data_IF_922840758634
#
_entry.id   IF_922840758634
#
_cell.length_a   1.000
_cell.length_b   1.000
_cell.length_c   1.000
_cell.angle_alpha   90.00
_cell.angle_beta   90.00
_cell.angle_gamma   90.00
#
_symmetry.space_group_name_H-M   'P 1'
#
loop_
_entity.id
_entity.type
_entity.pdbx_description
1 polymer ?
#
# COMPACT_ATOMS: atom_id res chain seq x y z
N UNK A 1 -18.59 3.24 10.92
CA UNK A 1 -17.79 1.87 10.75
C UNK A 1 -16.58 1.83 10.50
N UNK A 2 -15.73 2.40 9.34
CA UNK A 2 -14.01 2.73 9.37
C UNK A 2 -13.31 3.33 10.66
N UNK A 3 -13.97 4.78 11.18
CA UNK A 3 -12.99 4.93 12.40
C UNK A 3 -12.87 3.70 13.22
N UNK A 4 -14.06 2.78 13.79
CA UNK A 4 -14.24 2.09 14.64
C UNK A 4 -13.27 0.69 14.53
N UNK A 5 -12.81 0.64 13.23
CA UNK A 5 -12.18 -0.60 13.03
C UNK A 5 -10.37 -0.03 12.95
N UNK A 6 -10.13 0.83 12.41
CA UNK A 6 -9.03 1.83 12.76
C UNK A 6 -8.22 1.76 13.90
N UNK A 7 -9.34 2.34 14.94
CA UNK A 7 -9.38 2.54 16.30
C UNK A 7 -9.06 1.15 16.98
N UNK A 8 -9.57 0.19 16.96
CA UNK A 8 -9.48 -1.37 17.37
C UNK A 8 -8.25 -1.91 16.94
N UNK A 9 -7.57 -1.57 15.64
CA UNK A 9 -6.50 -2.41 14.86
C UNK A 9 -5.31 -1.76 15.74
N UNK A 10 -5.37 -0.11 15.68
CA UNK A 10 -4.46 0.58 17.03
C UNK A 10 -4.66 -0.49 18.94
N UNK A 11 -5.48 -0.09 18.98
CA UNK A 11 -5.52 -0.66 20.27
C UNK A 11 -5.22 -1.91 20.22
N UNK A 12 -5.44 -2.68 19.68
CA UNK A 12 -5.00 -4.28 19.32
C UNK A 12 -3.55 -4.40 19.35
N UNK A 13 -2.69 -3.77 18.51
CA UNK A 13 -1.80 -4.14 18.45
C UNK A 13 -0.84 -2.88 18.25
N UNK A 14 -0.95 -1.57 18.94
CA UNK A 14 -0.66 -0.13 18.60
C UNK A 14 0.79 -0.26 17.86
N UNK A 15 0.62 -0.08 16.43
CA UNK A 15 1.32 -0.15 15.46
C UNK A 15 2.10 1.24 15.50
N UNK A 16 3.44 1.48 15.27
CA UNK A 16 4.49 2.32 14.72
C UNK A 16 3.93 2.91 13.77
N UNK A 17 3.62 2.48 12.80
CA UNK A 17 2.82 3.10 11.54
C UNK A 17 1.96 2.06 10.84
N UNK A 18 0.35 2.97 10.56
CA UNK A 18 -0.60 2.61 10.11
C UNK A 18 -0.80 3.16 8.44
N UNK A 19 -1.10 1.94 8.15
CA UNK A 19 -1.75 2.24 6.68
C UNK A 19 -2.94 2.13 5.88
N UNK A 20 -3.57 3.14 5.62
CA UNK A 20 -4.85 2.76 5.30
C UNK A 20 -5.24 3.05 3.99
N UNK A 21 -5.46 1.94 3.00
CA UNK A 21 -5.64 1.93 1.69
C UNK A 21 -7.02 2.35 1.15
N UNK A 22 -7.61 3.10 0.13
CA UNK A 22 -9.02 3.11 -0.41
C UNK A 22 -9.91 3.53 1.18
N UNK A 23 -9.83 4.67 1.49
CA UNK A 23 -10.25 4.75 2.47
C UNK A 23 -11.89 5.97 1.78
N UNK A 24 -11.64 6.33 0.34
CA UNK A 24 -12.47 6.93 -0.14
C UNK A 24 -13.31 8.56 0.36
N UNK A 25 -12.56 8.72 0.83
CA UNK A 25 -13.24 9.86 1.85
C UNK A 25 -11.97 11.04 1.49
N UNK A 26 -12.46 12.62 1.08
CA UNK A 26 -11.04 13.37 0.77
C UNK A 26 -11.68 14.90 1.39
N UNK A 27 -11.25 15.38 1.11
CA UNK A 27 -10.80 17.15 1.98
C UNK A 27 -10.98 16.75 3.66
N UNK A 28 -11.88 18.08 3.94
CA UNK A 28 -12.08 18.67 5.12
C UNK A 28 -12.77 17.25 5.63
N UNK A 29 -13.62 16.18 5.34
CA UNK A 29 -14.32 15.22 5.84
C UNK A 29 -13.03 14.06 5.95
N UNK A 30 -11.96 14.11 5.21
CA UNK A 30 -10.49 13.26 5.45
C UNK A 30 -9.94 13.46 6.80
N UNK A 31 -9.37 15.12 7.02
CA UNK A 31 -9.03 15.34 7.98
C UNK A 31 -9.27 15.22 9.14
N UNK A 32 -11.01 15.78 9.20
CA UNK A 32 -11.90 15.61 10.36
C UNK A 32 -11.71 13.78 11.34
N UNK A 33 -11.42 12.63 10.40
CA UNK A 33 -11.20 11.96 10.42
C UNK A 33 -10.20 11.36 10.95
N UNK A 34 -8.89 11.60 10.10
CA UNK A 34 -7.66 11.88 10.52
C UNK A 34 -6.88 12.50 12.02
N UNK A 35 -7.76 13.45 12.33
CA UNK A 35 -7.33 13.81 13.71
C UNK A 35 -8.35 13.35 14.83
N UNK A 36 -8.68 12.55 14.41
CA UNK A 36 -9.73 11.71 15.70
C UNK A 36 -8.59 10.26 16.01
N UNK A 37 -7.82 9.95 14.82
CA UNK A 37 -6.94 8.81 14.85
C UNK A 37 -5.43 9.42 16.18
N UNK A 38 -4.73 8.17 16.89
CA UNK A 38 -4.39 8.66 18.10
C UNK A 38 -2.91 8.27 17.53
N UNK A 39 -2.30 9.12 16.15
CA UNK A 39 -1.12 9.11 15.62
C UNK A 39 -0.63 10.70 15.62
N UNK A 40 0.63 10.86 16.05
CA UNK A 40 1.11 12.08 15.79
C UNK A 40 1.92 13.01 14.98
N UNK A 41 1.48 12.37 13.16
CA UNK A 41 1.52 12.35 12.21
C UNK A 41 1.07 11.68 11.49
N UNK A 42 0.86 12.56 9.75
CA UNK A 42 0.20 12.15 8.94
C UNK A 42 0.94 12.49 7.39
N UNK A 43 0.05 11.63 6.43
CA UNK A 43 0.25 11.85 5.23
C UNK A 43 -1.19 11.70 4.62
N UNK A 44 -1.48 11.80 3.85
CA UNK A 44 -2.73 11.32 2.67
C UNK A 44 -2.24 11.57 1.43
N UNK A 45 -2.61 11.02 0.50
CA UNK A 45 -2.90 11.55 -0.81
C UNK A 45 -4.31 10.78 -1.35
N UNK A 46 -5.04 12.15 -1.57
CA UNK A 46 -6.75 11.98 -1.72
C UNK A 46 -7.24 11.11 -2.73
N UNK A 47 -8.46 10.60 -2.75
CA UNK A 47 -8.14 9.05 -4.11
C UNK A 47 -8.96 10.93 -5.22
N UNK A 48 -8.73 10.17 -6.40
CA UNK A 48 -8.76 10.79 -7.25
C UNK A 48 -10.84 10.92 -8.22
N UNK A 49 -10.84 10.08 -7.56
CA UNK A 49 -12.31 10.18 -7.76
C UNK A 49 -13.23 9.54 -6.65
N UNK A 50 -14.22 8.52 -7.20
CA UNK A 50 -15.12 7.70 -5.96
C UNK A 50 -14.54 6.50 -5.20
N UNK A 51 -12.94 6.40 -5.75
CA UNK A 51 -12.02 5.21 -5.44
C UNK A 51 -11.13 5.61 -5.16
N UNK A 52 -9.91 4.81 -4.26
CA UNK A 52 -8.24 5.03 -3.90
C UNK A 52 -7.96 5.57 -3.17
N UNK A 53 -7.54 6.59 -2.54
CA UNK A 53 -6.73 7.51 -2.22
C UNK A 53 -5.41 6.63 -0.55
N UNK A 54 -4.57 7.10 -0.01
CA UNK A 54 -3.42 6.33 0.96
C UNK A 54 -3.85 7.35 1.87
N UNK A 55 -3.62 6.97 3.57
CA UNK A 55 -3.21 7.33 4.33
C UNK A 55 -2.38 6.65 5.10
N UNK A 56 -0.88 7.26 5.22
CA UNK A 56 0.15 7.01 5.99
C UNK A 56 0.16 7.54 7.55
N UNK A 57 0.19 7.13 8.34
CA UNK A 57 0.01 7.57 9.70
C UNK A 57 1.54 7.09 10.95
N UNK A 58 1.75 7.96 11.56
CA UNK A 58 2.63 7.46 12.31
C UNK A 58 3.02 8.55 13.79
N UNK A 59 3.96 7.25 14.60
CA UNK A 59 4.21 8.52 16.19
C UNK A 59 6.00 8.12 15.85
N UNK A 60 6.24 9.32 16.06
CA UNK A 60 7.77 9.41 16.44
C UNK A 60 7.86 9.24 17.67
N UNK A 61 9.24 8.80 17.96
CA UNK A 61 9.93 8.59 19.24
C UNK A 61 11.65 9.06 19.17
N UNK A 62 11.91 9.15 20.00
CA UNK A 62 13.87 9.36 20.10
C UNK A 62 14.48 7.70 19.36
N UNK A 63 13.90 6.70 19.20
CA UNK A 63 14.37 5.45 18.30
C UNK A 63 13.48 5.38 17.16
N UNK A 64 12.66 6.06 17.12
CA UNK A 64 11.59 5.88 15.46
C UNK A 64 11.31 7.25 14.60
N UNK A 65 12.23 7.37 13.80
CA UNK A 65 11.64 8.41 13.00
C UNK A 65 11.60 8.17 11.61
N UNK A 66 10.20 8.29 10.64
CA UNK A 66 9.28 8.34 9.51
C UNK A 66 10.13 9.95 8.71
N UNK A 67 10.55 9.81 7.69
CA UNK A 67 10.22 11.18 6.80
C UNK A 67 9.92 10.69 5.11
N UNK A 68 8.63 11.47 5.00
CA UNK A 68 8.35 11.42 3.65
C UNK A 68 9.15 11.86 2.50
N UNK A 69 9.82 10.97 1.64
CA UNK A 69 10.53 11.12 0.45
C UNK A 69 9.59 12.19 -0.29
N UNK A 70 8.76 11.44 -1.01
CA UNK A 70 7.89 11.45 -2.09
C UNK A 70 6.47 11.08 -2.16
N UNK A 71 5.51 11.46 -2.93
CA UNK A 71 4.29 10.88 -3.16
C UNK A 71 3.66 10.94 -4.07
N UNK A 72 2.74 10.05 -4.72
CA UNK A 72 2.26 10.69 -5.69
C UNK A 72 0.35 10.03 -5.65
N UNK A 73 -0.32 10.04 -6.76
CA UNK A 73 -1.54 9.33 -6.66
C UNK A 73 -1.77 7.82 -6.03
N UNK A 74 -0.58 6.96 -6.56
CA UNK A 74 -0.16 5.64 -6.36
C UNK A 74 0.16 5.09 -5.25
N UNK A 75 1.08 6.08 -4.23
CA UNK A 75 1.99 5.54 -3.63
C UNK A 75 2.64 6.69 -2.55
N UNK A 76 2.93 6.33 -1.47
CA UNK A 76 3.65 7.25 -0.47
C UNK A 76 4.98 6.53 -0.43
N UNK A 77 5.91 7.36 -0.34
CA UNK A 77 7.58 6.81 -0.15
C UNK A 77 8.27 7.40 1.17
N UNK A 78 8.18 6.65 1.94
CA UNK A 78 9.16 6.98 3.66
C UNK A 78 10.20 6.16 3.77
N UNK A 79 11.26 7.53 4.41
CA UNK A 79 12.39 6.48 4.95
C UNK A 79 11.94 6.54 6.27
N UNK A 80 12.37 5.09 7.13
CA UNK A 80 12.06 4.87 7.87
C UNK A 80 13.63 4.54 8.99
N UNK A 81 13.61 5.29 9.92
CA UNK A 81 14.93 5.20 10.55
C UNK A 81 14.85 4.54 11.89
N UNK A 82 15.03 3.75 12.34
CA UNK A 82 15.54 2.90 13.40
C UNK A 82 16.90 3.21 14.60
N UNK A 83 16.63 3.66 15.92
CA UNK A 83 17.75 3.67 16.33
C UNK A 83 18.44 2.29 17.57
N UNK A 84 17.55 1.31 17.53
CA UNK A 84 17.60 -0.07 18.20
C UNK A 84 17.30 -0.62 17.68
N UNK A 85 17.82 -2.04 16.72
CA UNK A 85 18.68 -2.16 16.47
C UNK A 85 18.95 -0.77 15.53
N UNK A 86 19.96 -0.19 15.24
CA UNK A 86 20.00 0.82 14.32
C UNK A 86 20.51 0.34 12.70
N UNK A 87 19.16 0.67 12.22
CA UNK A 87 18.97 0.61 10.39
C UNK A 87 18.28 1.31 10.11
N UNK A 88 18.11 1.41 8.66
CA UNK A 88 17.15 2.00 7.84
C UNK A 88 16.46 1.30 7.14
N UNK A 89 15.44 2.20 6.41
CA UNK A 89 14.58 1.06 4.99
C UNK A 89 13.82 2.07 4.14
N UNK A 90 13.51 1.98 3.39
CA UNK A 90 12.46 2.41 2.59
C UNK A 90 11.02 2.15 2.82
N UNK A 91 9.87 2.73 2.99
CA UNK A 91 8.70 1.86 3.06
C UNK A 91 8.04 3.05 2.34
N UNK A 92 7.38 1.77 1.14
CA UNK A 92 6.72 2.94 0.31
C UNK A 92 4.73 2.03 0.25
N UNK A 93 3.78 2.66 1.28
CA UNK A 93 2.32 2.51 1.11
C UNK A 93 1.66 2.86 -0.52
N UNK A 94 1.23 1.87 -1.26
CA UNK A 94 0.91 1.41 -2.38
C UNK A 94 -0.72 1.28 -2.46
N UNK A 95 -1.10 2.00 -3.05
CA UNK A 95 -2.51 1.37 -3.70
C UNK A 95 -2.35 1.73 -5.68
N UNK A 96 -2.27 0.74 -6.24
CA UNK A 96 -1.80 0.74 -7.91
C UNK A 96 -2.98 0.48 -8.37
N UNK A 97 -3.33 0.99 -9.86
CA UNK A 97 -4.40 1.12 -10.21
C UNK A 97 -4.93 0.44 -10.75
N UNK A 98 -6.06 0.57 -10.51
CA UNK A 98 -7.28 -0.67 -10.69
C UNK A 98 -7.49 -0.71 -11.77
N UNK A 99 -7.68 -2.72 -12.07
CA UNK A 99 -8.51 -2.55 -14.03
C UNK A 99 -9.94 -1.83 -13.99
N UNK A 100 -10.07 -1.02 -15.24
CA UNK A 100 -9.89 -1.31 -16.28
C UNK A 100 -8.56 -0.41 -16.95
N UNK A 101 -8.14 0.67 -15.69
CA UNK A 101 -6.93 1.41 -16.23
C UNK A 101 -5.42 1.09 -16.59
N UNK A 102 -5.90 -0.41 -16.98
CA UNK A 102 -4.48 -0.98 -17.09
C UNK A 102 -3.85 -1.00 -18.45
N UNK A 103 -3.28 0.09 -19.14
CA UNK A 103 -3.16 -0.04 -20.52
C UNK A 103 -1.56 -1.41 -20.17
N UNK A 104 -1.31 -1.68 -21.89
CA UNK A 104 -0.03 -2.42 -21.73
C UNK A 104 1.13 -2.33 -21.13
N UNK A 105 1.59 -0.73 -20.72
CA UNK A 105 2.49 -0.70 -19.69
C UNK A 105 1.91 0.10 -18.76
N UNK A 106 1.96 -0.24 -17.87
CA UNK A 106 1.42 0.09 -16.16
C UNK A 106 2.44 1.60 -16.07
N UNK A 107 1.92 2.82 -15.97
CA UNK A 107 2.92 3.77 -15.81
C UNK A 107 3.61 3.56 -14.63
N UNK A 108 2.56 3.08 -13.30
CA UNK A 108 2.98 2.81 -12.38
C UNK A 108 4.02 1.89 -11.98
N UNK A 109 4.07 0.77 -12.49
CA UNK A 109 5.14 -0.47 -12.29
C UNK A 109 6.65 0.09 -13.10
N UNK A 110 6.68 1.41 -14.40
CA UNK A 110 7.80 2.08 -14.98
C UNK A 110 8.40 2.65 -14.03
N UNK A 111 7.23 3.24 -13.48
CA UNK A 111 7.90 4.32 -12.14
C UNK A 111 8.65 3.85 -10.86
N UNK A 112 8.13 2.77 -10.52
CA UNK A 112 8.88 1.62 -9.36
C UNK A 112 10.10 1.39 -10.08
N UNK A 113 9.93 0.67 -11.15
CA UNK A 113 11.26 0.12 -11.66
C UNK A 113 12.19 1.44 -11.61
N UNK A 114 12.06 2.61 -12.78
CA UNK A 114 12.61 3.47 -12.15
C UNK A 114 13.48 4.44 -10.68
N UNK A 115 12.46 4.22 -9.97
CA UNK A 115 12.81 4.42 -8.37
C UNK A 115 13.91 3.54 -7.82
N UNK A 116 13.50 1.79 -8.31
CA UNK A 116 14.16 1.35 -8.01
C UNK A 116 16.02 1.44 -8.07
N UNK A 117 16.56 1.89 -9.29
CA UNK A 117 17.81 2.26 -9.96
C UNK A 117 18.58 2.96 -9.20
N UNK A 118 17.59 3.78 -8.30
CA UNK A 118 18.46 4.76 -7.40
C UNK A 118 18.73 4.21 -5.82
N UNK A 119 17.97 2.96 -5.63
CA UNK A 119 17.77 2.56 -3.87
C UNK A 119 18.87 1.46 -3.73
N UNK A 120 19.51 1.83 -2.87
CA UNK A 120 20.47 0.92 -1.97
C UNK A 120 19.69 0.25 -0.41
N UNK A 121 18.64 1.26 -0.22
CA UNK A 121 18.36 0.58 1.26
C UNK A 121 17.47 -0.63 1.05
N UNK A 122 16.87 -1.26 1.77
CA UNK A 122 16.66 -2.36 2.21
C UNK A 122 14.77 -1.77 1.40
N UNK A 123 14.06 -2.44 1.05
CA UNK A 123 13.10 -1.82 0.46
C UNK A 123 11.38 -2.52 0.99
N UNK A 124 10.55 -2.11 1.62
CA UNK A 124 9.46 -2.31 2.02
C UNK A 124 8.17 -1.91 1.40
N UNK A 125 7.50 -3.00 0.73
CA UNK A 125 5.91 -2.42 0.12
C UNK A 125 4.90 -2.79 0.92
N UNK A 126 3.50 -1.65 1.32
CA UNK A 126 2.61 -2.56 1.95
C UNK A 126 1.19 -1.47 1.15
N UNK A 127 0.15 -2.31 0.84
CA UNK A 127 -0.50 -1.96 0.37
C UNK A 127 -1.64 -2.70 -0.43
N UNK A 128 -2.17 -2.04 -1.65
CA UNK A 128 -3.21 -3.11 -2.68
C UNK A 128 -2.03 -2.47 -4.05
N UNK A 129 -1.82 -3.75 -4.60
CA UNK A 129 -0.85 -3.74 -6.05
C UNK A 129 -2.10 -4.00 -6.90
N UNK A 130 -3.42 -4.07 -6.78
CA UNK A 130 -4.33 -4.08 -7.46
C UNK A 130 -4.27 -4.97 -8.65
N UNK A 131 -3.32 -6.41 -8.59
CA UNK A 131 -2.89 -7.23 -9.45
C UNK A 131 -2.58 -8.67 -8.86
N UNK A 132 -1.74 -9.28 -9.33
CA UNK A 132 -1.66 -10.95 -8.84
C UNK A 132 -0.18 -10.95 -9.71
N UNK A 133 0.52 -11.90 -8.70
CA UNK A 133 1.86 -12.47 -9.04
C UNK A 133 1.52 -14.11 -10.06
N UNK A 134 0.11 -15.22 -9.50
CA UNK A 134 -0.38 -16.17 -9.96
C UNK A 134 -2.28 -15.94 -10.13
N UNK A 135 -2.17 -17.07 -11.40
CA UNK A 135 -3.42 -17.81 -11.53
C UNK A 135 -4.08 -18.04 -10.16
N UNK A 136 -3.47 -18.50 -9.30
CA UNK A 136 -3.40 -19.24 -7.94
C UNK A 136 -4.23 -18.35 -7.01
N UNK A 137 -3.72 -17.14 -7.21
CA UNK A 137 -4.25 -15.54 -6.09
C UNK A 137 -5.74 -15.39 -6.29
N UNK A 138 -6.32 -15.91 -7.00
CA UNK A 138 -7.73 -15.91 -7.99
C UNK A 138 -8.55 -17.17 -7.90
N UNK A 139 -9.65 -16.87 -6.95
CA UNK A 139 -10.88 -18.12 -7.22
C UNK A 139 -12.07 -17.20 -8.04
N UNK A 140 -12.11 -18.10 -9.08
CA UNK A 140 -13.64 -17.80 -10.25
C UNK A 140 -13.45 -16.63 -10.59
N UNK A 141 -14.46 -16.41 -11.34
CA UNK A 141 -14.17 -15.47 -12.22
C UNK A 141 -14.00 -15.51 -13.53
N UNK A 142 -13.55 -14.46 -14.32
CA UNK A 142 -13.26 -14.28 -15.72
C UNK A 142 -11.09 -15.06 -15.82
N UNK A 143 -10.72 -15.36 -16.66
CA UNK A 143 -9.36 -15.61 -16.73
C UNK A 143 -8.37 -14.56 -16.24
N UNK A 144 -7.32 -14.79 -15.62
CA UNK A 144 -6.83 -13.59 -15.35
C UNK A 144 -6.13 -13.45 -16.47
N UNK A 145 -5.48 -11.99 -17.03
CA UNK A 145 -4.51 -11.16 -17.98
C UNK A 145 -3.57 -11.88 -17.75
N UNK A 146 -2.33 -12.64 -18.25
CA UNK A 146 -1.10 -13.29 -18.63
C UNK A 146 -0.12 -12.28 -18.82
N UNK A 147 -0.56 -10.92 -19.41
CA UNK A 147 0.47 -9.98 -19.57
C UNK A 147 0.29 -9.13 -18.32
N UNK A 148 -0.81 -9.41 -17.50
CA UNK A 148 -0.70 -8.43 -16.19
C UNK A 148 0.28 -9.09 -15.26
N UNK A 149 0.40 -10.49 -15.39
CA UNK A 149 0.92 -11.41 -14.23
C UNK A 149 2.60 -10.80 -14.37
N UNK A 150 2.69 -10.96 -15.80
CA UNK A 150 4.18 -10.82 -16.56
C UNK A 150 4.21 -9.57 -16.11
N UNK A 151 3.70 -8.68 -16.35
CA UNK A 151 4.27 -7.32 -16.29
C UNK A 151 4.36 -6.74 -14.57
N UNK A 152 3.01 -7.40 -13.87
CA UNK A 152 3.56 -7.41 -12.30
C UNK A 152 5.03 -8.05 -11.37
N UNK A 153 4.77 -9.54 -12.29
CA UNK A 153 6.38 -10.15 -11.56
C UNK A 153 7.53 -9.51 -12.19
N UNK A 154 7.88 -8.78 -13.17
CA UNK A 154 8.92 -8.00 -14.19
C UNK A 154 8.83 -6.64 -13.23
N UNK A 155 7.97 -6.14 -12.55
CA UNK A 155 8.39 -5.15 -11.74
C UNK A 155 8.94 -5.80 -10.40
N UNK A 156 8.00 -6.53 -9.74
CA UNK A 156 8.77 -6.93 -8.60
C UNK A 156 10.40 -7.77 -8.39
N UNK A 157 10.84 -8.19 -9.77
CA UNK A 157 11.96 -8.54 -9.58
C UNK A 157 13.23 -7.40 -9.95
N UNK A 158 12.22 -6.59 -10.78
CA UNK A 158 13.67 -5.52 -11.28
C UNK A 158 13.58 -4.51 -10.15
N UNK A 159 12.72 -4.59 -8.92
CA UNK A 159 12.83 -3.81 -7.74
C UNK A 159 12.98 -4.62 -6.50
N UNK A 160 13.46 -5.55 -6.88
CA UNK A 160 14.25 -6.70 -6.23
C UNK A 160 13.18 -7.00 -4.96
N UNK A 161 12.00 -7.01 -5.09
CA UNK A 161 11.30 -7.56 -4.03
C UNK A 161 10.49 -9.09 -4.04
N UNK A 162 10.40 -9.79 -2.83
CA UNK A 162 9.98 -10.68 -2.30
C UNK A 162 8.61 -10.58 -1.50
N UNK A 163 7.60 -11.65 -1.83
CA UNK A 163 6.69 -11.92 -1.51
C UNK A 163 6.91 -12.49 0.08
N UNK A 164 6.48 -12.21 1.30
CA UNK A 164 6.83 -12.19 2.82
C UNK A 164 5.92 -13.54 3.07
N UNK A 165 4.65 -13.82 2.51
CA UNK A 165 3.69 -14.90 2.57
C UNK A 165 3.00 -13.79 3.80
N UNK A 166 1.70 -15.12 3.77
CA UNK A 166 0.70 -14.60 4.51
C UNK A 166 0.03 -15.65 5.36
N UNK A 167 -0.49 -15.42 7.11
CA UNK A 167 -1.06 -15.64 7.78
C UNK A 167 -2.56 -15.22 7.66
N UNK A 168 -3.39 -16.70 7.44
CA UNK A 168 -4.96 -16.14 7.62
C UNK A 168 -5.53 -16.88 6.33
N UNK A 169 -6.96 -16.48 5.89
CA UNK A 169 -7.58 -16.08 4.78
C UNK A 169 -6.78 -16.08 3.37
N UNK A 170 -6.60 -17.44 2.37
CA UNK A 170 -5.81 -16.50 0.93
C UNK A 170 -6.82 -15.79 0.53
N UNK A 171 -8.10 -15.74 0.54
CA UNK A 171 -9.00 -15.12 -0.31
C UNK A 171 -9.02 -13.90 0.24
N UNK A 172 -8.83 -12.81 0.52
CA UNK A 172 -8.77 -11.19 1.41
C UNK A 172 -9.98 -10.52 0.61
N UNK A 173 -10.52 -10.68 -0.37
CA UNK A 173 -11.64 -10.05 -1.06
C UNK A 173 -12.73 -10.50 -2.33
N UNK A 174 -13.89 -10.45 -2.08
CA UNK A 174 -14.83 -11.60 -2.95
C UNK A 174 -15.40 -10.30 -3.62
N UNK A 175 -16.10 -10.28 -5.20
CA UNK A 175 -16.82 -9.28 -5.73
C UNK A 175 -18.95 -9.87 -5.31
N UNK A 176 -18.65 -10.81 -4.22
CA UNK A 176 -20.12 -10.88 -3.88
C UNK A 176 -20.86 -12.00 -5.52
N UNK A 177 -20.44 -12.06 -6.41
CA UNK A 177 -21.17 -12.74 -7.73
C UNK A 177 -20.93 -14.11 -7.26
N UNK A 178 -22.42 -14.39 -7.19
CA UNK A 178 -22.77 -16.29 -7.39
C UNK A 178 -21.64 -16.40 -8.31
N UNK A 179 -21.09 -17.60 -7.43
CA UNK A 179 -20.22 -18.61 -8.31
C UNK A 179 -20.74 -19.65 -8.93
N UNK A 180 -21.49 -19.63 -10.09
CA UNK A 180 -22.01 -20.77 -11.60
C UNK A 180 -21.13 -21.61 -11.49
#
# INVERSE_FOLDING_TARGET
>A
MFQTHAYDLHRRHRPNILIIIEPCIAEARAQAVIDTLPYSHSRRVDPASFSGGIWLFWNEGPSFIVKIITYNDHSIHALVKVSSPSFSFLLTAVYAPPPPHFNKHNPFWNYLQNLATNISLPWVFLGDFNDMLSDEEKLGGLPVNKTRISAFRNCMDKCGLMDLGFHGPCFTWTNKSPVW
#
